data_IF_916956515882
#
_entry.id   IF_916956515882
#
_cell.length_a   1.000
_cell.length_b   1.000
_cell.length_c   1.000
_cell.angle_alpha   90.00
_cell.angle_beta   90.00
_cell.angle_gamma   90.00
#
_symmetry.space_group_name_H-M   'P 1'
#
loop_
_entity.id
_entity.type
_entity.pdbx_description
1 polymer ?
#
# COMPACT_ATOMS: atom_id res chain seq x y z
N UNK A 1 50.58 -33.53 -10.60
CA UNK A 1 48.83 -34.21 -9.53
C UNK A 1 48.18 -33.22 -10.20
N UNK A 2 47.06 -33.93 -10.92
CA UNK A 2 45.65 -32.92 -11.14
C UNK A 2 45.36 -32.66 -10.05
N UNK A 3 44.17 -31.52 -9.98
CA UNK A 3 43.50 -30.91 -9.15
C UNK A 3 41.91 -31.42 -9.21
N UNK A 4 41.92 -32.76 -7.90
CA UNK A 4 40.56 -32.86 -7.75
C UNK A 4 39.53 -31.82 -7.44
N UNK A 5 39.05 -31.55 -8.38
CA UNK A 5 38.13 -30.58 -8.60
C UNK A 5 36.55 -31.20 -7.86
N UNK A 6 37.08 -30.83 -6.59
CA UNK A 6 35.48 -31.33 -5.93
C UNK A 6 33.99 -30.58 -6.79
N UNK A 7 33.26 -31.59 -7.18
CA UNK A 7 31.81 -30.91 -7.03
C UNK A 7 31.31 -30.09 -6.29
N UNK A 8 30.37 -28.99 -6.61
CA UNK A 8 29.84 -28.28 -5.70
C UNK A 8 28.47 -29.08 -5.18
N UNK A 9 28.62 -28.72 -3.58
CA UNK A 9 27.27 -29.64 -3.31
C UNK A 9 25.87 -29.13 -3.76
N UNK A 10 25.32 -29.97 -4.22
CA UNK A 10 24.02 -30.09 -4.39
C UNK A 10 23.33 -29.49 -3.80
N UNK A 11 22.46 -28.18 -3.56
CA UNK A 11 21.66 -27.74 -2.78
C UNK A 11 20.30 -28.98 -2.53
N UNK A 12 20.15 -29.23 -1.28
CA UNK A 12 19.07 -30.36 -1.49
C UNK A 12 17.98 -29.74 -1.06
N UNK A 13 16.36 -29.91 -1.96
CA UNK A 13 15.23 -29.60 -1.67
C UNK A 13 14.85 -29.35 0.00
N UNK A 14 15.33 -30.03 0.55
CA UNK A 14 14.99 -29.78 1.85
C UNK A 14 15.96 -28.82 2.68
N UNK A 15 16.46 -28.42 2.20
CA UNK A 15 17.18 -27.35 3.30
C UNK A 15 16.66 -26.29 2.60
N UNK A 16 16.14 -25.94 1.53
CA UNK A 16 15.09 -24.81 1.29
C UNK A 16 13.99 -24.61 2.08
N UNK A 17 13.35 -26.36 1.56
CA UNK A 17 11.89 -26.46 2.96
C UNK A 17 11.92 -25.88 4.60
N UNK A 18 13.45 -25.95 4.66
CA UNK A 18 13.97 -26.17 6.13
C UNK A 18 13.72 -24.16 6.51
N UNK A 19 14.47 -23.68 4.80
CA UNK A 19 14.50 -22.07 5.19
C UNK A 19 13.13 -21.31 5.10
N UNK A 20 12.16 -21.98 4.55
CA UNK A 20 10.76 -21.72 3.78
C UNK A 20 10.20 -21.43 5.48
N UNK A 21 10.03 -22.72 5.99
CA UNK A 21 9.38 -22.57 7.60
C UNK A 21 9.99 -21.85 8.58
N UNK A 22 11.37 -21.53 8.71
CA UNK A 22 12.04 -20.68 9.32
C UNK A 22 11.60 -18.73 8.93
N UNK A 23 11.43 -18.44 7.53
CA UNK A 23 10.71 -17.57 7.04
C UNK A 23 9.01 -17.15 7.43
N UNK A 24 8.54 -18.36 7.18
CA UNK A 24 7.54 -18.36 8.00
C UNK A 24 7.40 -17.68 9.13
N UNK A 25 7.89 -18.29 10.02
CA UNK A 25 7.74 -18.32 11.79
C UNK A 25 8.30 -17.38 12.11
N UNK A 26 8.78 -16.67 11.41
CA UNK A 26 9.70 -15.26 11.55
C UNK A 26 8.78 -14.14 11.47
N UNK A 27 7.60 -14.34 10.02
CA UNK A 27 6.61 -13.62 9.89
C UNK A 27 5.28 -13.50 11.10
N UNK A 28 5.43 -14.62 11.20
CA UNK A 28 4.11 -15.08 12.47
C UNK A 28 4.67 -14.35 13.30
N UNK A 29 5.83 -14.64 14.29
CA UNK A 29 5.92 -13.75 15.52
C UNK A 29 5.99 -12.04 15.01
N UNK A 30 6.06 -11.63 14.13
CA UNK A 30 5.87 -10.40 13.96
C UNK A 30 4.46 -10.25 14.11
N UNK A 31 3.39 -11.33 13.66
CA UNK A 31 1.97 -10.67 13.73
C UNK A 31 1.46 -11.28 14.86
N UNK A 32 2.60 -11.71 15.51
CA UNK A 32 1.75 -11.87 16.80
C UNK A 32 2.18 -10.69 17.71
N UNK A 33 3.05 -10.20 17.48
CA UNK A 33 3.50 -8.83 18.32
C UNK A 33 2.45 -7.74 17.81
N UNK A 34 1.81 -7.35 16.77
CA UNK A 34 0.09 -6.99 17.08
C UNK A 34 0.65 -5.56 16.19
N UNK A 35 1.28 -5.95 14.94
CA UNK A 35 1.83 -4.53 14.34
C UNK A 35 1.05 -4.88 12.88
N UNK A 36 0.79 -3.44 12.56
CA UNK A 36 -0.62 -3.91 11.20
C UNK A 36 0.16 -4.11 10.47
N UNK A 37 1.53 -3.71 9.92
CA UNK A 37 2.26 -4.36 8.64
C UNK A 37 3.07 -5.32 8.95
N UNK A 38 2.97 -6.16 9.65
CA UNK A 38 3.71 -7.35 10.33
C UNK A 38 4.01 -8.13 8.67
N UNK A 39 3.09 -8.27 7.61
CA UNK A 39 4.03 -8.80 6.55
C UNK A 39 5.55 -8.27 5.82
N UNK A 40 5.36 -6.94 6.17
CA UNK A 40 6.79 -6.00 5.76
C UNK A 40 7.83 -5.80 6.63
N UNK A 41 8.87 -6.19 6.39
CA UNK A 41 9.97 -5.80 7.30
C UNK A 41 11.30 -5.73 6.50
N UNK A 42 11.92 -4.91 7.32
CA UNK A 42 13.47 -4.75 6.65
C UNK A 42 14.08 -5.62 6.61
N UNK A 43 15.11 -6.72 5.60
CA UNK A 43 16.10 -7.71 5.12
C UNK A 43 16.61 -7.72 7.01
N UNK A 44 17.26 -6.51 7.48
CA UNK A 44 17.91 -7.17 8.40
C UNK A 44 17.34 -7.34 9.83
N UNK A 45 15.79 -7.12 9.81
CA UNK A 45 14.46 -7.47 10.56
C UNK A 45 14.38 -8.86 10.84
N UNK A 46 14.13 -9.20 9.57
CA UNK A 46 13.85 -10.35 9.03
C UNK A 46 15.01 -11.56 9.92
N UNK A 47 16.07 -11.33 9.28
CA UNK A 47 17.50 -11.83 9.82
C UNK A 47 17.26 -12.31 11.08
N UNK A 48 17.35 -11.29 12.30
CA UNK A 48 17.38 -10.65 13.29
C UNK A 48 16.32 -11.67 13.71
N UNK A 49 15.28 -11.70 13.58
CA UNK A 49 13.70 -12.95 13.92
C UNK A 49 14.44 -13.97 13.64
N UNK A 50 14.74 -14.32 12.61
CA UNK A 50 15.22 -16.13 11.93
C UNK A 50 16.09 -16.16 13.45
N UNK A 51 17.10 -15.22 13.54
CA UNK A 51 18.05 -15.79 14.57
C UNK A 51 18.07 -16.17 16.10
N UNK A 52 16.53 -14.92 16.92
CA UNK A 52 16.05 -15.16 17.71
C UNK A 52 15.33 -16.66 17.71
N UNK A 53 14.60 -17.21 16.54
CA UNK A 53 14.45 -18.51 16.27
C UNK A 53 14.99 -19.67 16.67
N UNK A 54 16.09 -19.33 16.14
CA UNK A 54 16.90 -20.30 16.33
C UNK A 54 17.93 -20.17 17.18
N UNK A 55 17.94 -19.73 18.53
CA UNK A 55 19.01 -19.16 19.41
C UNK A 55 20.36 -18.88 19.06
N UNK A 56 19.97 -18.19 17.52
CA UNK A 56 21.46 -17.42 17.18
C UNK A 56 22.32 -18.60 16.21
N UNK A 57 21.44 -20.17 15.99
CA UNK A 57 22.43 -20.58 15.04
C UNK A 57 22.83 -20.75 13.71
N UNK A 58 21.45 -19.60 12.95
CA UNK A 58 21.31 -19.32 11.69
C UNK A 58 22.39 -18.90 11.25
N UNK A 59 23.08 -19.94 9.95
CA UNK A 59 23.87 -18.96 9.12
C UNK A 59 23.21 -19.05 7.41
N UNK A 60 23.63 -18.27 6.56
CA UNK A 60 22.76 -18.32 5.38
C UNK A 60 23.69 -19.51 4.40
N UNK A 61 25.52 -19.67 4.75
CA UNK A 61 26.50 -20.10 4.42
C UNK A 61 25.37 -22.44 4.11
N UNK A 62 24.99 -22.45 5.29
CA UNK A 62 24.80 -23.83 5.24
C UNK A 62 22.92 -24.25 4.65
N UNK A 63 22.56 -22.78 3.77
CA UNK A 63 21.54 -23.12 2.71
C UNK A 63 22.27 -22.62 1.67
N UNK A 64 23.16 -22.99 1.45
CA UNK A 64 24.10 -22.19 -0.19
C UNK A 64 24.12 -20.96 -0.61
N UNK A 65 23.87 -19.93 0.30
CA UNK A 65 23.85 -18.93 -0.12
C UNK A 65 25.26 -17.88 0.25
N UNK A 66 25.68 -17.39 -0.17
CA UNK A 66 27.09 -16.53 0.18
C UNK A 66 26.25 -15.17 1.06
N UNK A 67 24.78 -14.55 0.79
CA UNK A 67 24.52 -13.92 1.92
C UNK A 67 23.00 -14.09 2.12
N UNK A 68 22.14 -13.72 3.18
CA UNK A 68 21.00 -13.49 3.71
C UNK A 68 20.01 -13.13 2.39
N UNK A 69 21.19 -11.71 1.90
CA UNK A 69 19.58 -11.51 0.58
C UNK A 69 19.60 -12.50 -0.51
N UNK A 70 20.87 -13.23 -0.89
CA UNK A 70 21.03 -14.18 -1.88
C UNK A 70 19.89 -15.23 -1.82
N UNK A 71 19.66 -15.66 -0.60
CA UNK A 71 18.95 -16.92 0.55
C UNK A 71 17.87 -16.27 -0.08
N UNK A 72 17.36 -15.16 0.54
CA UNK A 72 15.64 -14.93 -0.03
C UNK A 72 15.45 -14.95 -1.59
N UNK A 73 16.62 -14.42 -2.14
CA UNK A 73 15.83 -14.75 -3.74
C UNK A 73 15.72 -16.31 -4.27
N UNK A 74 16.31 -17.13 -3.39
CA UNK A 74 16.24 -18.79 -4.06
C UNK A 74 14.63 -18.89 -3.96
N UNK A 75 13.80 -18.09 -2.91
CA UNK A 75 12.27 -18.49 -2.54
C UNK A 75 11.56 -17.27 -3.11
N UNK A 76 11.57 -17.10 -3.88
CA UNK A 76 10.65 -15.93 -4.54
C UNK A 76 8.86 -16.14 -4.58
N UNK A 77 8.91 -17.48 -4.79
CA UNK A 77 7.18 -17.81 -4.30
C UNK A 77 6.93 -17.37 -2.71
N UNK A 78 7.39 -17.61 -1.72
CA UNK A 78 7.20 -16.99 -0.12
C UNK A 78 7.47 -15.41 0.06
N UNK A 79 8.49 -14.67 -0.41
CA UNK A 79 9.35 -13.44 -0.20
C UNK A 79 9.32 -12.86 -1.46
N UNK A 80 8.92 -11.94 -1.44
CA UNK A 80 9.17 -10.52 -2.76
C UNK A 80 10.03 -9.40 -1.93
N UNK A 81 11.35 -9.39 -2.54
CA UNK A 81 12.40 -8.75 -1.99
C UNK A 81 12.63 -7.54 -2.85
N UNK A 82 12.48 -6.57 -2.14
CA UNK A 82 12.55 -4.57 -2.94
C UNK A 82 14.19 -4.18 -2.11
N UNK A 83 14.85 -4.60 -3.12
CA UNK A 83 16.44 -3.93 -3.27
C UNK A 83 16.45 -2.65 -3.44
N UNK A 84 15.52 -1.86 -3.68
CA UNK A 84 15.40 -0.08 -4.24
C UNK A 84 15.31 0.80 -2.63
N UNK A 85 14.80 -0.26 -2.00
CA UNK A 85 14.51 0.43 -0.61
C UNK A 85 15.65 0.43 0.14
N UNK A 86 16.32 1.47 0.78
CA UNK A 86 17.41 1.51 2.03
C UNK A 86 16.82 1.68 3.30
N UNK A 87 17.22 1.21 4.04
CA UNK A 87 17.54 -0.50 3.95
C UNK A 87 16.49 -1.74 2.67
N UNK A 88 17.08 -2.57 1.87
CA UNK A 88 16.49 -3.54 1.26
C UNK A 88 15.33 -4.14 2.61
N UNK A 89 13.95 -4.40 1.91
CA UNK A 89 13.01 -4.67 2.58
C UNK A 89 12.18 -6.20 2.26
N UNK A 90 12.02 -6.94 2.64
CA UNK A 90 11.20 -8.36 2.11
C UNK A 90 9.73 -8.40 2.54
N UNK A 91 9.06 -8.59 1.89
CA UNK A 91 7.68 -8.85 1.98
C UNK A 91 7.03 -10.26 2.01
N UNK A 92 6.45 -10.54 2.78
CA UNK A 92 6.10 -12.13 2.85
C UNK A 92 4.54 -11.98 1.85
N UNK A 93 4.89 -12.75 0.70
CA UNK A 93 3.95 -13.44 -0.49
C UNK A 93 2.89 -14.14 0.28
N UNK A 94 1.21 -14.05 0.82
CA UNK A 94 0.36 -15.45 1.49
C UNK A 94 0.83 -16.44 0.14
N UNK A 95 0.49 -17.44 1.02
CA UNK A 95 1.02 -18.99 0.34
C UNK A 95 0.05 -18.74 -0.78
N UNK A 96 0.24 -19.20 -1.82
CA UNK A 96 -0.20 -19.23 -2.81
C UNK A 96 -0.62 -20.30 -3.19
N UNK A 97 -2.32 -20.95 -1.98
CA UNK A 97 -2.84 -21.34 -2.71
C UNK A 97 -3.46 -21.94 -4.60
N UNK A 98 -2.40 -23.01 -4.67
CA UNK A 98 -2.75 -23.13 -6.48
C UNK A 98 -3.75 -23.57 -7.16
N UNK A 99 -3.28 -22.53 -8.02
CA UNK A 99 -4.46 -22.30 -9.10
C UNK A 99 -5.74 -21.58 -8.85
N UNK A 100 -6.01 -20.34 -8.76
CA UNK A 100 -6.86 -19.52 -9.44
C UNK A 100 -6.28 -18.53 -10.01
N UNK A 101 -6.86 -18.21 -11.88
CA UNK A 101 -6.14 -17.33 -12.02
C UNK A 101 -6.50 -15.83 -11.77
N UNK A 102 -5.41 -14.61 -11.86
CA UNK A 102 -4.90 -13.68 -11.88
C UNK A 102 -5.99 -12.94 -11.26
N UNK A 103 -6.40 -12.65 -10.02
CA UNK A 103 -7.25 -12.02 -8.99
C UNK A 103 -6.55 -11.31 -7.87
N UNK A 104 -6.36 -9.88 -8.18
CA UNK A 104 -6.61 -8.72 -7.40
C UNK A 104 -5.34 -8.73 -5.71
N UNK A 105 -4.15 -8.54 -5.63
CA UNK A 105 -3.67 -7.95 -4.56
C UNK A 105 -4.11 -6.43 -4.60
N UNK A 106 -5.25 -6.46 -4.41
CA UNK A 106 -5.88 -4.89 -3.64
C UNK A 106 -5.16 -4.45 -2.54
N UNK A 107 -3.95 -3.69 -2.69
CA UNK A 107 -3.03 -3.29 -1.57
C UNK A 107 -4.37 -2.37 -1.04
N UNK A 108 -3.85 -2.08 0.74
CA UNK A 108 -4.77 -0.95 1.43
C UNK A 108 -4.70 0.49 0.62
N UNK A 109 -3.83 0.72 0.14
CA UNK A 109 -3.74 2.01 -0.71
C UNK A 109 -4.64 2.55 -0.87
N UNK A 110 -5.08 3.96 -0.97
CA UNK A 110 -5.47 4.95 -1.13
C UNK A 110 -5.54 5.12 -2.81
N UNK A 111 -6.83 4.83 -3.57
CA UNK A 111 -6.51 4.92 -4.53
C UNK A 111 -6.36 6.46 -5.57
N UNK A 112 -6.32 6.93 -6.23
CA UNK A 112 -5.63 8.05 -6.92
C UNK A 112 -7.12 8.55 -6.87
N UNK A 113 -7.21 9.95 -6.74
CA UNK A 113 -8.54 10.62 -6.49
C UNK A 113 -9.19 10.99 -8.02
N UNK A 114 -8.02 11.13 -9.15
CA UNK A 114 -8.42 11.24 -10.23
C UNK A 114 -9.23 9.77 -11.32
N UNK A 115 -8.68 8.75 -10.52
CA UNK A 115 -9.04 7.46 -11.08
C UNK A 115 -10.22 7.29 -10.10
N UNK A 116 -10.63 7.67 -8.67
CA UNK A 116 -11.97 7.64 -8.05
C UNK A 116 -12.59 7.80 -8.61
N UNK A 117 -13.03 9.35 -8.88
CA UNK A 117 -13.45 10.19 -9.63
C UNK A 117 -14.03 10.04 -11.21
N UNK A 118 -13.43 9.69 -11.90
CA UNK A 118 -13.40 9.15 -13.49
C UNK A 118 -14.48 7.94 -13.16
N UNK A 119 -14.31 7.04 -12.31
CA UNK A 119 -15.24 5.32 -12.43
C UNK A 119 -16.90 6.02 -11.53
N UNK A 120 -16.50 7.05 -10.27
CA UNK A 120 -17.62 7.43 -9.41
C UNK A 120 -18.49 8.56 -9.91
N UNK A 121 -17.97 9.31 -11.01
CA UNK A 121 -18.87 10.66 -11.37
C UNK A 121 -20.03 10.23 -11.99
N UNK A 122 -20.92 9.89 -11.95
CA UNK A 122 -21.75 9.15 -13.07
C UNK A 122 -23.04 10.42 -13.11
N UNK A 123 -23.08 11.61 -12.16
CA UNK A 123 -23.66 12.45 -11.92
C UNK A 123 -23.23 13.92 -12.72
N UNK A 124 -22.35 14.03 -12.97
CA UNK A 124 -21.99 15.05 -14.18
C UNK A 124 -22.23 15.40 -15.23
N UNK A 125 -22.44 14.02 -16.03
CA UNK A 125 -22.79 14.32 -17.05
C UNK A 125 -21.22 14.33 -18.02
N UNK A 126 -20.29 14.66 -17.52
CA UNK A 126 -19.22 15.08 -17.88
C UNK A 126 -18.25 13.33 -18.54
N UNK A 127 -17.20 13.68 -19.26
CA UNK A 127 -16.83 12.27 -19.76
C UNK A 127 -15.34 12.19 -19.02
N UNK A 128 -14.74 11.28 -18.23
CA UNK A 128 -13.37 11.26 -18.49
C UNK A 128 -12.29 10.75 -19.22
N UNK A 129 -11.54 11.43 -19.61
CA UNK A 129 -10.63 11.04 -20.70
C UNK A 129 -8.84 10.18 -19.92
N UNK A 130 -7.99 9.37 -20.76
CA UNK A 130 -6.86 9.03 -20.18
C UNK A 130 -5.76 10.20 -21.09
N UNK A 131 -5.14 10.96 -20.04
CA UNK A 131 -4.31 11.99 -21.14
C UNK A 131 -2.42 11.16 -20.88
N UNK A 132 -2.70 10.19 -20.79
CA UNK A 132 -1.37 9.23 -20.19
C UNK A 132 -0.90 9.39 -19.16
N UNK A 133 -1.38 10.07 -18.22
CA UNK A 133 -0.82 10.41 -16.89
C UNK A 133 -1.82 10.32 -15.67
N UNK A 134 -3.13 11.07 -15.85
CA UNK A 134 -4.01 11.46 -14.58
C UNK A 134 -5.37 11.16 -15.73
N UNK A 135 -6.78 10.54 -15.18
CA UNK A 135 -7.96 10.79 -15.79
C UNK A 135 -8.22 12.34 -15.60
N UNK A 136 -8.57 12.89 -16.76
CA UNK A 136 -9.12 14.43 -16.72
C UNK A 136 -10.27 14.40 -17.56
N UNK A 137 -10.99 15.31 -16.99
CA UNK A 137 -12.27 15.30 -16.85
C UNK A 137 -12.99 16.76 -18.14
N UNK A 138 -13.47 15.95 -19.11
CA UNK A 138 -13.89 16.78 -20.51
C UNK A 138 -15.20 17.05 -20.85
N UNK A 139 -15.68 18.00 -21.81
CA UNK A 139 -16.69 17.78 -22.30
C UNK A 139 -17.01 16.17 -23.02
N UNK A 140 -18.25 16.23 -23.33
CA UNK A 140 -18.62 14.92 -24.49
C UNK A 140 -17.85 15.22 -25.55
N UNK A 141 -17.92 16.19 -26.36
CA UNK A 141 -17.40 16.30 -27.47
C UNK A 141 -16.08 16.49 -28.10
N UNK A 142 -14.95 16.53 -26.83
CA UNK A 142 -13.49 16.33 -26.56
C UNK A 142 -13.08 15.15 -26.32
N UNK A 143 -13.92 14.32 -25.93
CA UNK A 143 -13.45 12.93 -25.66
C UNK A 143 -12.99 12.41 -27.06
N UNK A 144 -13.38 12.46 -28.49
CA UNK A 144 -13.36 11.79 -29.31
C UNK A 144 -11.62 11.70 -29.66
N UNK A 145 -11.29 10.82 -29.99
CA UNK A 145 -10.37 10.00 -30.10
C UNK A 145 -9.17 9.74 -29.08
N UNK A 146 -9.98 9.51 -27.85
CA UNK A 146 -8.96 9.60 -26.69
C UNK A 146 -9.20 8.60 -26.03
N UNK A 147 -8.36 7.35 -24.97
CA UNK A 147 -8.98 6.52 -24.08
C UNK A 147 -10.08 7.29 -23.39
N UNK A 148 -11.43 6.92 -23.40
CA UNK A 148 -12.40 7.21 -22.06
C UNK A 148 -12.24 6.21 -21.29
N UNK A 149 -12.21 6.78 -20.41
CA UNK A 149 -12.26 5.82 -18.62
C UNK A 149 -13.35 5.30 -18.42
N UNK A 150 -13.91 4.67 -17.56
CA UNK A 150 -14.83 3.48 -17.45
C UNK A 150 -15.52 4.34 -16.31
N UNK A 151 -16.80 4.69 -16.41
CA UNK A 151 -17.48 5.74 -15.35
C UNK A 151 -19.04 4.57 -15.33
N UNK A 152 -19.08 4.67 -14.25
CA UNK A 152 -20.55 3.83 -14.00
C UNK A 152 -22.04 4.15 -14.44
N UNK A 153 -22.81 3.40 -14.33
CA UNK A 153 -24.38 4.60 -13.96
C UNK A 153 -24.81 4.45 -12.67
N UNK A 154 -26.04 5.26 -12.23
CA UNK A 154 -26.70 5.41 -11.10
C UNK A 154 -27.28 4.27 -10.69
N UNK A 155 -27.31 3.16 -11.42
CA UNK A 155 -28.03 2.03 -11.58
C UNK A 155 -27.71 0.91 -11.00
N UNK A 156 -25.49 0.86 -11.57
CA UNK A 156 -24.61 0.39 -10.71
C UNK A 156 -24.66 1.05 -9.62
N UNK A 157 -24.20 1.62 -9.00
CA UNK A 157 -23.64 2.46 -7.87
C UNK A 157 -25.54 1.83 -6.96
N UNK A 158 -26.91 1.80 -7.52
CA UNK A 158 -27.98 1.55 -6.85
C UNK A 158 -27.79 -0.05 -6.60
N UNK A 159 -27.12 -0.63 -7.10
CA UNK A 159 -26.82 -2.03 -6.65
C UNK A 159 -26.11 -2.38 -6.15
N UNK A 160 -24.86 -1.79 -5.95
CA UNK A 160 -23.91 -1.79 -5.00
C UNK A 160 -24.19 -1.49 -3.71
N UNK A 161 -25.02 -0.68 -3.67
CA UNK A 161 -25.94 0.10 -2.12
C UNK A 161 -26.83 -1.33 -1.57
N UNK A 162 -27.55 -1.75 -2.53
CA UNK A 162 -28.34 -3.13 -2.20
C UNK A 162 -27.84 -4.34 -1.53
N UNK A 163 -26.24 -4.68 -2.43
CA UNK A 163 -25.38 -5.50 -2.20
C UNK A 163 -25.47 -5.49 -0.73
N UNK A 164 -24.44 -4.35 -0.77
CA UNK A 164 -23.91 -3.66 0.75
C UNK A 164 -24.61 -4.10 1.70
N UNK A 165 -26.24 -3.65 1.75
CA UNK A 165 -26.79 -3.65 2.33
C UNK A 165 -27.58 -4.74 2.90
N UNK A 166 -27.46 -6.08 2.47
CA UNK A 166 -27.97 -7.56 1.92
C UNK A 166 -26.87 -8.29 2.72
N UNK A 167 -25.64 -7.67 2.62
CA UNK A 167 -24.59 -8.26 3.22
C UNK A 167 -24.86 -7.68 5.03
N UNK A 168 -25.52 -6.83 5.30
CA UNK A 168 -25.96 -6.03 7.03
C UNK A 168 -27.23 -6.20 7.39
N UNK A 169 -27.36 -7.71 7.96
CA UNK A 169 -29.02 -8.01 7.65
C UNK A 169 -29.21 -7.36 9.00
N UNK A 170 -28.57 -7.46 9.79
CA UNK A 170 -28.54 -6.56 11.57
C UNK A 170 -28.78 -5.27 11.41
N UNK A 171 -28.56 -4.61 10.27
CA UNK A 171 -28.84 -2.98 9.98
C UNK A 171 -29.76 -2.30 9.33
N UNK A 172 -30.71 -1.88 9.47
CA UNK A 172 -31.66 -0.67 8.56
C UNK A 172 -31.07 0.49 7.81
N UNK A 173 -30.81 -0.38 6.97
CA UNK A 173 -30.14 0.47 5.37
C UNK A 173 -31.13 0.78 4.71
N UNK A 174 -32.25 0.72 4.67
CA UNK A 174 -33.64 0.48 3.52
C UNK A 174 -33.58 2.05 3.27
N UNK A 175 -33.41 3.22 4.31
CA UNK A 175 -33.91 4.63 3.43
C UNK A 175 -32.74 4.93 2.89
N UNK A 176 -31.08 4.61 3.15
CA UNK A 176 -29.66 4.89 3.06
C UNK A 176 -29.82 4.52 1.28
N UNK A 177 -30.43 3.10 1.12
CA UNK A 177 -30.30 2.55 -0.54
C UNK A 177 -31.42 3.18 -1.62
N UNK A 178 -32.54 3.27 -0.86
CA UNK A 178 -33.88 4.20 -1.59
C UNK A 178 -33.55 5.28 -2.44
N UNK A 179 -32.93 5.99 -1.57
CA UNK A 179 -32.89 7.40 -1.08
C UNK A 179 -31.23 7.66 -2.11
N UNK A 180 -30.22 6.68 -2.38
CA UNK A 180 -28.82 7.13 -2.74
C UNK A 180 -28.21 7.67 -2.03
N UNK A 181 -28.06 7.59 -0.85
CA UNK A 181 -27.47 9.02 0.22
C UNK A 181 -26.07 8.27 0.17
N UNK A 182 -25.55 9.35 0.43
CA UNK A 182 -23.82 9.47 0.24
C UNK A 182 -23.05 8.65 2.02
N UNK A 183 -22.02 8.57 1.84
CA UNK A 183 -21.50 7.76 2.92
C UNK A 183 -21.49 8.33 4.25
N UNK A 184 -21.73 9.49 4.53
CA UNK A 184 -21.68 10.30 5.81
C UNK A 184 -23.37 9.57 6.74
N UNK A 185 -24.03 9.25 5.39
CA UNK A 185 -25.70 8.92 6.04
C UNK A 185 -25.75 7.70 7.08
N UNK A 186 -23.94 6.69 6.38
CA UNK A 186 -23.75 5.06 7.02
C UNK A 186 -23.80 5.54 8.50
N UNK A 187 -24.49 4.58 9.28
CA UNK A 187 -23.43 4.04 10.44
C UNK A 187 -22.35 4.36 10.38
N UNK A 188 -21.80 4.66 11.44
CA UNK A 188 -19.99 5.22 11.30
C UNK A 188 -19.17 3.67 11.64
N UNK A 189 -19.57 2.91 12.18
CA UNK A 189 -18.89 1.71 12.09
C UNK A 189 -19.14 0.68 10.93
N UNK A 190 -20.01 1.22 9.89
CA UNK A 190 -20.05 0.41 8.27
C UNK A 190 -19.57 1.58 7.25
N UNK A 191 -18.97 3.07 7.48
CA UNK A 191 -18.65 3.87 6.84
C UNK A 191 -17.69 3.07 6.29
N UNK A 192 -16.45 2.54 6.89
CA UNK A 192 -15.01 2.24 6.76
C UNK A 192 -15.17 0.77 5.91
N UNK A 193 -16.37 -0.43 5.92
CA UNK A 193 -16.59 -1.46 5.21
C UNK A 193 -17.20 -0.35 3.87
N UNK A 194 -17.38 -0.02 3.93
CA UNK A 194 -18.30 0.63 2.94
C UNK A 194 -17.48 0.99 2.27
N UNK A 195 -16.65 2.32 2.12
CA UNK A 195 -15.51 2.66 1.22
C UNK A 195 -14.67 1.87 0.85
N UNK A 196 -14.30 0.34 1.62
CA UNK A 196 -13.18 -0.76 1.54
C UNK A 196 -14.56 -1.67 0.16
N UNK A 197 -15.56 -1.91 0.24
CA UNK A 197 -16.55 -2.06 -0.83
C UNK A 197 -15.99 -1.66 -2.22
N UNK A 198 -16.56 -0.10 -2.30
CA UNK A 198 -16.34 0.65 -3.11
C UNK A 198 -15.12 0.66 -3.89
N UNK A 199 -13.68 1.03 -2.94
CA UNK A 199 -12.71 0.77 -3.37
C UNK A 199 -12.31 -0.75 -4.70
N UNK A 200 -13.06 -1.69 -3.59
CA UNK A 200 -12.59 -3.06 -4.35
C UNK A 200 -13.48 -2.50 -5.68
N UNK A 201 -14.72 -2.66 -5.67
CA UNK A 201 -15.60 -2.43 -7.17
C UNK A 201 -15.25 -1.28 -8.49
N UNK A 202 -14.43 -0.19 -7.38
CA UNK A 202 -13.33 0.61 -8.50
C UNK A 202 -11.98 -0.21 -9.31
N UNK A 203 -11.61 -0.93 -8.76
CA UNK A 203 -10.49 -1.44 -9.16
C UNK A 203 -10.71 -2.49 -10.30
N UNK A 204 -12.00 -3.17 -9.67
CA UNK A 204 -12.27 -4.17 -10.66
C UNK A 204 -12.95 -3.82 -12.13
N UNK A 205 -13.23 -2.44 -11.83
CA UNK A 205 -13.97 -1.89 -13.28
C UNK A 205 -12.60 -1.38 -14.03
N UNK A 206 -11.37 -0.55 -13.08
CA UNK A 206 -10.34 -0.18 -13.78
C UNK A 206 -9.45 -1.11 -14.30
N UNK A 207 -9.25 -2.41 -13.67
CA UNK A 207 -7.96 -3.28 -13.83
C UNK A 207 -8.31 -3.92 -15.40
N UNK A 208 -9.33 -4.34 -16.01
CA UNK A 208 -9.60 -4.96 -16.93
C UNK A 208 -9.86 -3.62 -18.09
N UNK A 209 -9.96 -2.52 -17.75
CA UNK A 209 -9.63 -1.46 -18.92
C UNK A 209 -8.52 -1.05 -18.98
N UNK A 210 -7.62 -1.00 -17.91
CA UNK A 210 -6.03 -0.41 -18.24
C UNK A 210 -5.55 -1.37 -18.68
N UNK A 211 -5.82 -3.25 -18.74
CA UNK A 211 -5.02 -4.09 -19.88
C UNK A 211 -5.53 -3.93 -21.21
N UNK A 212 -7.07 -3.88 -21.07
CA UNK A 212 -7.54 -3.28 -22.33
C UNK A 212 -7.07 -2.10 -23.25
N UNK A 213 -6.45 -1.54 -22.28
CA UNK A 213 -5.61 -0.26 -23.41
C UNK A 213 -4.13 -0.79 -23.43
N UNK A 214 -3.65 -1.31 -22.92
CA UNK A 214 -2.41 -2.05 -22.97
C UNK A 214 -1.64 -1.38 -22.01
N UNK A 215 -2.26 -1.12 -20.92
CA UNK A 215 -1.75 0.04 -20.19
C UNK A 215 -1.58 -0.80 -18.27
N UNK A 216 -0.17 -0.51 -18.11
CA UNK A 216 -0.20 -1.30 -16.85
C UNK A 216 -1.39 0.13 -15.75
N UNK A 217 -1.75 -0.51 -14.90
CA UNK A 217 -2.57 -0.10 -13.73
C UNK A 217 -1.41 0.44 -12.71
N UNK A 218 -1.62 1.99 -12.99
CA UNK A 218 -0.62 2.75 -12.44
C UNK A 218 -0.14 2.35 -10.73
N UNK A 219 0.93 2.43 -10.28
CA UNK A 219 1.26 1.30 -9.29
C UNK A 219 0.73 2.08 -7.84
N UNK A 220 0.59 3.64 -8.40
CA UNK A 220 0.05 4.54 -7.03
C UNK A 220 -1.98 4.30 -7.24
N UNK A 221 -2.11 3.34 -7.98
CA UNK A 221 -3.76 3.11 -7.32
C UNK A 221 -3.89 2.52 -6.21
N UNK A 222 -2.73 2.18 -5.73
CA UNK A 222 -2.91 1.26 -3.79
C UNK A 222 -1.70 2.58 -3.47
N UNK A 223 -2.33 3.88 -3.46
CA UNK A 223 -1.29 4.43 -3.28
C UNK A 223 -1.09 4.04 -1.12
N UNK A 224 0.23 3.59 -1.17
CA UNK A 224 0.96 3.73 0.64
C UNK A 224 1.11 4.95 1.02
N UNK A 225 -0.45 5.12 1.85
CA UNK A 225 -0.49 7.03 2.01
C UNK A 225 0.70 7.50 2.27
N UNK A 226 0.82 8.71 1.36
CA UNK A 226 1.26 9.85 1.32
C UNK A 226 1.39 10.14 3.49
N UNK A 227 2.67 9.76 3.91
CA UNK A 227 2.49 9.88 5.46
C UNK A 227 2.02 11.29 6.04
N UNK A 228 0.48 11.28 6.04
CA UNK A 228 0.29 11.59 7.32
C UNK A 228 0.87 11.54 8.73
N UNK A 229 1.19 12.74 9.18
CA UNK A 229 1.74 12.41 10.19
C UNK A 229 0.75 12.08 11.52
N UNK A 230 1.17 10.99 11.82
CA UNK A 230 0.34 9.97 12.66
C UNK A 230 -0.16 11.10 14.06
N UNK A 231 -1.42 10.53 14.46
CA UNK A 231 -1.64 11.48 15.39
C UNK A 231 -0.53 11.88 17.08
N UNK A 232 -0.13 11.08 17.12
CA UNK A 232 1.45 11.16 18.02
C UNK A 232 2.46 11.94 17.07
N UNK A 233 3.01 12.38 16.03
CA UNK A 233 3.62 12.77 15.41
C UNK A 233 3.01 14.52 15.35
N UNK A 234 1.74 14.33 15.15
CA UNK A 234 1.31 15.73 14.81
C UNK A 234 1.28 16.56 16.32
N UNK A 235 1.32 15.46 17.83
CA UNK A 235 1.36 16.00 19.04
C UNK A 235 2.64 16.64 19.27
N UNK A 236 3.79 15.51 18.42
CA UNK A 236 4.80 15.93 18.95
C UNK A 236 5.41 17.20 18.32
N UNK A 237 4.99 17.52 16.90
CA UNK A 237 5.35 18.72 16.29
C UNK A 237 4.45 19.81 16.82
N UNK A 238 3.22 19.81 17.35
CA UNK A 238 2.66 20.69 18.54
C UNK A 238 3.50 21.25 19.50
N UNK A 239 3.95 20.39 20.21
CA UNK A 239 4.81 20.71 20.99
C UNK A 239 6.43 21.42 20.70
N UNK A 240 6.59 20.37 19.83
CA UNK A 240 7.77 21.76 19.28
C UNK A 240 7.72 22.57 18.94
N UNK A 241 6.70 23.08 18.43
CA UNK A 241 6.35 24.55 18.07
C UNK A 241 5.80 25.43 19.51
N UNK A 242 5.35 24.97 19.83
CA UNK A 242 4.99 25.56 20.95
C UNK A 242 6.04 26.12 21.56
N UNK A 243 7.06 24.87 21.84
CA UNK A 243 8.89 25.07 22.70
C UNK A 243 9.66 26.00 21.82
N UNK A 244 9.56 25.89 20.12
CA UNK A 244 10.31 27.02 19.38
C UNK A 244 9.75 28.44 20.02
N UNK A 245 8.92 28.60 19.93
CA UNK A 245 7.67 29.97 20.22
C UNK A 245 8.26 30.33 21.32
N UNK A 246 8.52 29.93 22.36
CA UNK A 246 8.69 30.21 23.91
C UNK A 246 10.44 30.58 23.91
N UNK A 247 11.50 29.70 23.26
CA UNK A 247 12.49 30.35 22.54
C UNK A 247 12.95 31.53 22.15
N UNK A 248 11.83 31.36 21.14
CA UNK A 248 12.31 33.07 20.14
C UNK A 248 11.61 34.07 20.48
N UNK A 249 10.33 33.73 21.63
CA UNK A 249 10.05 35.33 22.95
C UNK A 249 10.95 35.79 23.62
N UNK A 250 12.31 34.94 23.81
CA UNK A 250 13.19 35.01 25.31
C UNK A 250 14.79 35.76 23.82
N UNK A 251 14.83 35.37 23.18
CA UNK A 251 15.78 35.68 22.27
C UNK A 251 16.46 37.25 21.75
N UNK A 252 17.24 37.54 22.28
CA UNK A 252 18.26 38.92 22.06
C UNK A 252 18.02 39.24 20.44
N UNK A 253 17.84 40.68 20.25
CA UNK A 253 17.86 40.99 18.37
C UNK A 253 19.16 40.38 17.92
N UNK A 254 20.52 40.41 18.71
CA UNK A 254 21.30 39.89 18.07
C UNK A 254 21.27 38.12 17.60
N UNK A 255 20.65 37.12 18.68
CA UNK A 255 20.05 35.87 18.49
C UNK A 255 19.32 35.92 17.01
N UNK A 256 18.13 36.45 17.28
CA UNK A 256 17.45 36.50 16.23
C UNK A 256 17.90 36.76 15.09
N UNK A 257 18.98 37.37 14.39
CA UNK A 257 19.36 37.77 13.35
C UNK A 257 20.31 36.59 13.36
N UNK A 258 20.62 35.86 14.14
CA UNK A 258 21.71 34.52 13.68
C UNK A 258 20.92 33.37 13.53
N UNK A 259 19.85 33.07 13.79
CA UNK A 259 18.94 32.28 13.30
C UNK A 259 18.66 31.90 12.16
N UNK A 260 18.76 30.40 12.13
CA UNK A 260 18.85 29.92 10.34
C UNK A 260 17.09 29.50 10.40
N UNK A 261 16.67 29.97 9.63
CA UNK A 261 15.26 29.17 9.11
C UNK A 261 15.73 29.07 7.34
N UNK A 262 15.36 27.46 6.95
CA UNK A 262 15.14 27.30 5.85
C UNK A 262 14.52 27.90 4.72
N UNK A 263 15.15 27.87 3.68
CA UNK A 263 14.22 28.84 2.64
C UNK A 263 12.61 27.90 1.93
N UNK A 264 12.62 27.00 2.12
CA UNK A 264 11.32 26.46 2.01
C UNK A 264 10.66 26.49 3.02
N UNK A 265 10.58 26.76 4.55
CA UNK A 265 9.99 27.40 5.40
C UNK A 265 9.21 28.46 5.39
N UNK A 266 10.54 29.18 4.94
CA UNK A 266 10.33 30.73 4.98
C UNK A 266 9.55 31.23 4.06
N UNK A 267 9.28 30.26 2.50
CA UNK A 267 8.23 30.95 1.35
C UNK A 267 6.99 29.95 2.11
N UNK A 268 7.11 29.48 3.21
CA UNK A 268 5.30 28.54 3.35
C UNK A 268 4.81 29.40 4.20
N UNK A 269 5.66 30.27 5.34
CA UNK A 269 5.13 31.12 6.25
C UNK A 269 4.73 32.75 5.61
N UNK A 270 4.82 32.59 4.76
CA UNK A 270 4.90 34.10 3.75
C UNK A 270 3.49 33.93 2.85
N UNK A 271 2.83 32.87 2.57
CA UNK A 271 1.56 32.45 1.99
C UNK A 271 0.80 32.69 3.25
#
# INVERSE_FOLDING_TARGET
>A
MPDEKTPPPTTDASTLDTFRALVTSAFEAARESGRSDWQVMTVGVLKNRILQATAREFDERSFGAASFSGLLRQVPDLVELDDTARPPVARLLAPSSSATPAGSVVGSGRLRPDLWDAVLDYSSGEVYVWDGLQAVKVAPGEATGRPQMPTIKAEVMADWRRGFAKAHPDRDLAEWVERGLGTMALPPDLRRPWNLTLKSKVVDILAPWFEQQGLSLPANASSDASTRPSAKESQEAEELRRFLLRCVAVMKPGELKAMQVPASVALRAKM
#
